data_IF_824595044085
#
_entry.id   IF_824595044085
#
_cell.length_a   1.000
_cell.length_b   1.000
_cell.length_c   1.000
_cell.angle_alpha   90.00
_cell.angle_beta   90.00
_cell.angle_gamma   90.00
#
_symmetry.space_group_name_H-M   'P 1'
#
loop_
_entity.id
_entity.type
_entity.pdbx_description
1 polymer ?
#
# COMPACT_ATOMS: atom_id res chain seq x y z
N UNK A 1 32.01 1.85 -4.03
CA UNK A 1 30.55 2.91 -4.87
C UNK A 1 29.84 1.63 -5.23
N UNK A 2 29.84 0.58 -5.55
CA UNK A 2 28.77 -0.60 -5.66
C UNK A 2 27.94 -1.01 -4.61
N UNK A 3 29.08 -1.39 -3.43
CA UNK A 3 28.60 -1.94 -2.21
C UNK A 3 27.58 -0.94 -1.76
N UNK A 4 28.03 0.49 -1.36
CA UNK A 4 27.59 1.38 -0.92
C UNK A 4 26.41 1.82 -1.43
N UNK A 5 25.61 1.64 -2.81
CA UNK A 5 24.69 1.83 -3.75
C UNK A 5 23.80 0.56 -3.11
N UNK A 6 24.58 -0.51 -3.18
CA UNK A 6 23.54 -1.54 -2.57
C UNK A 6 22.72 -1.45 -0.88
N UNK A 7 23.67 -1.33 -0.26
CA UNK A 7 23.60 -0.77 1.07
C UNK A 7 22.30 0.05 1.60
N UNK A 8 22.55 1.37 0.32
CA UNK A 8 21.77 2.41 0.15
C UNK A 8 20.31 1.74 0.12
N UNK A 9 20.06 1.02 -1.22
CA UNK A 9 18.73 0.38 -1.51
C UNK A 9 18.19 -0.74 -0.78
N UNK A 10 19.19 -1.50 -0.03
CA UNK A 10 18.20 -2.36 0.89
C UNK A 10 17.76 -1.54 2.16
N UNK A 11 19.17 -0.78 3.17
CA UNK A 11 18.16 0.50 4.43
C UNK A 11 16.95 1.09 3.93
N UNK A 12 17.35 1.99 2.71
CA UNK A 12 16.14 2.20 2.53
C UNK A 12 15.40 2.08 1.98
N UNK A 13 15.05 0.88 1.48
CA UNK A 13 13.96 -0.25 1.07
C UNK A 13 13.31 -0.68 2.21
N UNK A 14 13.99 -1.54 3.16
CA UNK A 14 13.38 -1.64 4.69
C UNK A 14 12.79 -0.43 5.56
N UNK A 15 13.09 0.74 5.40
CA UNK A 15 12.66 1.96 6.42
C UNK A 15 11.27 2.01 4.99
N UNK A 16 11.37 1.85 3.68
CA UNK A 16 9.98 2.38 3.24
C UNK A 16 8.90 0.97 3.52
N UNK A 17 9.32 0.00 3.53
CA UNK A 17 8.78 -1.03 4.11
C UNK A 17 7.76 -0.91 5.12
N UNK A 18 9.26 -0.79 5.93
CA UNK A 18 8.15 -0.78 7.83
C UNK A 18 7.23 0.31 8.05
N UNK A 19 7.47 1.51 7.35
CA UNK A 19 6.49 2.77 7.11
C UNK A 19 5.43 2.47 6.38
N UNK A 20 5.61 1.85 4.92
CA UNK A 20 3.80 1.97 4.45
C UNK A 20 3.43 0.53 4.85
N UNK A 21 4.36 -0.74 5.70
CA UNK A 21 3.31 -1.34 6.46
C UNK A 21 2.56 -1.25 7.75
N UNK A 22 3.06 0.34 8.16
CA UNK A 22 2.23 0.59 9.45
C UNK A 22 1.26 1.28 8.59
N UNK A 23 1.05 2.11 7.13
CA UNK A 23 -0.22 2.73 7.02
C UNK A 23 -1.09 1.39 6.69
N UNK A 24 -0.76 0.51 5.99
CA UNK A 24 -1.39 -1.15 5.63
C UNK A 24 -2.34 -1.67 6.74
N UNK A 25 -1.64 -1.86 8.12
CA UNK A 25 -1.60 -2.67 8.94
C UNK A 25 -3.02 -2.39 9.54
N UNK A 26 -2.70 -0.37 9.83
CA UNK A 26 -3.70 -0.34 10.82
C UNK A 26 -4.92 0.36 9.60
N UNK A 27 -4.98 1.07 8.24
CA UNK A 27 -6.10 0.75 7.33
C UNK A 27 -6.75 -0.64 7.68
N UNK A 28 -6.49 -1.90 7.28
CA UNK A 28 -6.53 -3.40 7.52
C UNK A 28 -7.41 -3.71 8.68
N UNK A 29 -6.58 -3.44 10.01
CA UNK A 29 -7.34 -3.09 11.42
C UNK A 29 -8.46 -1.96 11.54
N UNK A 30 -8.92 -0.91 10.59
CA UNK A 30 -9.52 -0.24 10.84
C UNK A 30 -10.99 -0.47 9.64
N UNK A 31 -10.87 -2.16 9.20
CA UNK A 31 -11.93 -1.89 8.13
C UNK A 31 -11.64 -1.37 7.06
N UNK A 32 -10.51 -0.24 6.66
CA UNK A 32 -10.73 -0.21 5.49
C UNK A 32 -9.98 -0.76 4.23
N UNK A 33 -10.40 -0.89 3.09
CA UNK A 33 -9.97 -1.49 2.24
C UNK A 33 -8.80 -0.48 1.51
N UNK A 34 -7.99 -1.68 1.37
CA UNK A 34 -6.39 -1.20 0.92
C UNK A 34 -6.84 -1.68 -0.51
N UNK A 35 -6.76 -1.13 -1.47
CA UNK A 35 -6.73 -1.32 -2.95
C UNK A 35 -4.76 -2.04 -3.56
N UNK A 36 -3.97 -0.89 -3.53
CA UNK A 36 -2.68 -1.14 -3.37
C UNK A 36 -1.73 -0.85 -2.31
N UNK A 37 -1.36 -1.80 -1.96
CA UNK A 37 0.56 -1.43 -1.46
C UNK A 37 1.38 -2.12 -2.60
N UNK A 38 2.44 -0.73 -2.18
CA UNK A 38 3.19 -0.52 -2.97
C UNK A 38 4.85 -0.71 -2.49
N UNK A 39 5.79 -1.11 -2.67
CA UNK A 39 7.08 -0.49 -2.78
C UNK A 39 7.98 -0.38 -4.18
N UNK A 40 8.26 0.63 -3.99
CA UNK A 40 9.08 1.96 -5.20
C UNK A 40 8.03 2.08 -6.29
N UNK A 41 8.16 2.90 -6.92
CA UNK A 41 7.70 3.91 -7.71
C UNK A 41 7.89 3.68 -9.52
N UNK A 42 6.71 4.15 -10.39
CA UNK A 42 7.18 3.37 -11.98
C UNK A 42 6.56 1.83 -12.10
N UNK A 43 6.53 1.76 -13.10
CA UNK A 43 6.05 0.60 -13.74
C UNK A 43 5.98 -0.60 -13.12
N UNK A 44 5.56 -1.37 -12.87
CA UNK A 44 5.15 -2.98 -12.09
C UNK A 44 5.87 -3.73 -12.67
N UNK A 45 6.84 -4.33 -11.57
CA UNK A 45 8.33 -5.41 -12.27
C UNK A 45 7.09 -6.88 -11.76
N UNK A 46 6.65 -6.41 -10.47
CA UNK A 46 5.69 -7.92 -9.96
C UNK A 46 4.47 -7.38 -9.39
N UNK A 47 3.26 -8.18 -9.73
CA UNK A 47 1.87 -7.72 -8.87
C UNK A 47 1.30 -9.01 -8.49
N UNK A 48 0.91 -9.34 -7.41
CA UNK A 48 -0.10 -10.18 -6.90
C UNK A 48 -1.20 -9.61 -5.77
N UNK A 49 -2.37 -9.78 -6.26
CA UNK A 49 -3.79 -9.70 -5.80
C UNK A 49 -4.25 -10.85 -4.71
N UNK A 50 -4.67 -10.06 -3.43
CA UNK A 50 -5.03 -11.37 -2.81
C UNK A 50 -6.40 -10.06 -1.45
N UNK A 51 -7.21 -10.71 -1.28
CA UNK A 51 -8.01 -10.22 -0.05
C UNK A 51 -8.31 -8.61 -0.64
N UNK A 52 -8.71 -8.23 -1.83
CA UNK A 52 -9.03 -6.82 -2.46
C UNK A 52 -7.79 -6.27 -2.72
N UNK A 53 -6.61 -5.96 -2.06
CA UNK A 53 -5.66 -5.68 -1.98
C UNK A 53 -4.36 -5.71 -3.43
N UNK A 54 -4.03 -5.14 -3.93
CA UNK A 54 -2.47 -5.85 -4.84
C UNK A 54 -1.59 -5.33 -4.08
N UNK A 55 -0.72 -6.32 -4.21
CA UNK A 55 0.43 -6.14 -3.81
C UNK A 55 1.51 -5.84 -4.69
N UNK A 56 2.12 -4.69 -5.11
CA UNK A 56 3.44 -4.40 -6.81
C UNK A 56 4.65 -4.19 -5.71
N UNK A 57 5.62 -4.47 -6.45
CA UNK A 57 6.98 -4.16 -6.89
C UNK A 57 6.90 -3.19 -7.65
N UNK A 58 7.99 -2.24 -7.93
CA UNK A 58 7.90 -1.08 -8.57
C UNK A 58 9.44 -1.33 -8.69
N UNK A 59 9.73 -0.86 -10.01
CA UNK A 59 11.35 -0.74 -10.11
C UNK A 59 12.00 0.22 -10.13
N UNK A 60 11.64 2.00 -9.48
CA UNK A 60 12.31 2.61 -8.69
C UNK A 60 12.31 2.49 -7.19
N UNK A 61 13.70 2.05 -6.78
CA UNK A 61 13.35 1.82 -4.92
C UNK A 61 13.05 3.24 -4.50
N UNK A 62 12.27 4.15 -4.83
CA UNK A 62 11.91 5.45 -4.17
C UNK A 62 11.12 5.08 -3.79
N UNK A 63 11.06 5.27 -2.66
CA UNK A 63 9.58 5.53 -1.14
C UNK A 63 8.76 3.84 -1.92
N UNK A 64 7.27 4.18 -1.80
CA UNK A 64 6.54 3.33 -1.73
C UNK A 64 5.07 3.93 -1.42
N UNK A 65 3.57 3.45 -1.45
CA UNK A 65 3.09 4.03 -0.89
C UNK A 65 1.57 2.80 -0.62
N UNK A 66 0.39 2.99 -0.11
CA UNK A 66 -0.50 2.65 0.31
C UNK A 66 -1.86 3.56 -0.52
N UNK A 67 -2.53 2.81 -1.00
CA UNK A 67 -3.32 3.39 -1.66
C UNK A 67 -4.98 2.56 -1.11
N UNK A 68 -5.53 3.49 -0.21
CA UNK A 68 -6.40 3.27 0.42
C UNK A 68 -7.86 4.03 -0.40
N UNK A 69 -8.89 3.08 -0.42
CA UNK A 69 -10.74 3.58 -1.06
C UNK A 69 -10.66 4.55 -0.39
N UNK A 70 -11.73 5.54 -0.92
CA UNK A 70 -12.29 6.66 -0.27
C UNK A 70 -11.05 8.10 0.42
N UNK A 71 -9.46 7.66 -0.19
CA UNK A 71 -8.93 8.78 0.34
C UNK A 71 -8.77 10.03 -0.75
N UNK A 72 -8.64 9.52 -1.96
CA UNK A 72 -8.64 10.40 -3.17
C UNK A 72 -10.35 10.36 -3.81
N UNK A 73 -10.29 11.51 -4.60
CA UNK A 73 -11.62 11.66 -5.32
C UNK A 73 -11.78 11.17 -6.68
N UNK A 74 -10.83 10.40 -7.32
CA UNK A 74 -10.53 9.97 -8.39
C UNK A 74 -11.54 8.45 -8.37
N UNK A 75 -12.05 8.01 -8.09
CA UNK A 75 -12.49 6.59 -7.36
C UNK A 75 -13.56 6.25 -8.87
N UNK A 76 -14.55 7.54 -8.89
CA UNK A 76 -15.94 7.45 -9.58
C UNK A 76 -15.72 7.76 -10.84
N UNK A 77 -14.77 7.74 -11.71
CA UNK A 77 -14.50 8.28 -12.76
C UNK A 77 -15.26 7.61 -14.14
N UNK A 78 -14.55 5.48 -13.64
CA UNK A 78 -15.06 4.88 -14.28
C UNK A 78 -16.56 4.41 -15.17
N UNK A 79 -17.47 4.85 -14.33
CA UNK A 79 -18.85 4.25 -14.76
C UNK A 79 -19.51 5.52 -15.04
N UNK A 80 -20.16 6.13 -16.15
CA UNK A 80 -20.54 6.99 -16.44
C UNK A 80 -22.11 6.71 -17.27
N UNK A 81 -23.56 7.24 -17.07
CA UNK A 81 -24.50 6.84 -17.89
C UNK A 81 -24.25 7.32 -18.99
N UNK A 82 -24.89 5.89 -19.97
CA UNK A 82 -24.51 5.58 -21.65
C UNK A 82 -23.41 4.58 -21.62
N UNK A 83 -22.47 4.05 -20.68
CA UNK A 83 -21.14 3.41 -20.66
C UNK A 83 -21.90 1.90 -20.93
N UNK A 84 -21.74 1.67 -22.19
CA UNK A 84 -21.26 -0.39 -21.93
C UNK A 84 -20.83 -0.51 -21.19
N UNK A 85 -21.13 -1.82 -20.62
CA UNK A 85 -20.68 -2.71 -19.12
C UNK A 85 -21.11 -3.89 -19.56
N UNK A 86 -20.39 -4.88 -18.94
CA UNK A 86 -20.86 -6.49 -19.05
C UNK A 86 -20.56 -6.75 -17.44
N UNK A 87 -21.65 -7.56 -17.08
CA UNK A 87 -22.00 -7.70 -15.52
C UNK A 87 -21.83 -8.94 -15.56
N UNK A 88 -21.14 -9.90 -14.81
CA UNK A 88 -21.19 -11.10 -13.94
C UNK A 88 -22.31 -11.52 -12.83
N UNK A 89 -23.24 -12.41 -12.60
CA UNK A 89 -24.20 -12.51 -11.01
C UNK A 89 -23.45 -13.72 -10.85
N UNK A 90 -23.81 -13.72 -9.53
CA UNK A 90 -23.15 -15.04 -8.71
C UNK A 90 -24.59 -16.03 -8.35
N UNK A 91 -25.09 -16.98 -8.02
CA UNK A 91 -25.48 -17.30 -7.65
C UNK A 91 -26.76 -17.45 -7.15
N UNK A 92 -26.59 -16.15 -6.24
CA UNK A 92 -27.72 -15.20 -5.79
C UNK A 92 -28.12 -14.29 -6.73
N UNK A 93 -28.22 -13.85 -7.68
CA UNK A 93 -28.25 -12.78 -9.20
C UNK A 93 -28.11 -11.54 -8.53
N UNK A 94 -26.52 -11.45 -7.68
CA UNK A 94 -26.04 -9.86 -7.47
C UNK A 94 -24.66 -10.14 -8.47
N UNK A 95 -24.65 -8.88 -8.83
CA UNK A 95 -23.28 -8.38 -10.02
C UNK A 95 -22.02 -8.59 -8.63
N UNK A 96 -21.23 -9.38 -9.41
CA UNK A 96 -19.62 -9.48 -8.52
C UNK A 96 -19.15 -9.09 -9.60
N UNK A 97 -18.89 -8.63 -10.71
CA UNK A 97 -17.85 -8.24 -11.76
C UNK A 97 -18.60 -7.38 -12.33
N UNK A 98 -18.00 -5.81 -13.04
CA UNK A 98 -18.30 -5.13 -13.79
C UNK A 98 -17.25 -5.02 -15.12
N UNK A 99 -17.13 -5.30 -16.41
CA UNK A 99 -16.47 -5.17 -17.14
C UNK A 99 -16.46 -3.62 -17.90
N UNK A 100 -15.83 -2.87 -17.88
CA UNK A 100 -15.99 -1.73 -18.85
C UNK A 100 -14.92 -1.86 -19.69
N UNK A 101 -13.86 -2.59 -19.86
CA UNK A 101 -12.91 -2.55 -21.20
C UNK A 101 -13.61 -3.70 -22.27
N UNK A 102 -13.39 -2.39 -23.48
CA UNK A 102 -13.49 -3.17 -24.71
C UNK A 102 -13.16 -4.33 -25.01
N UNK A 103 -11.32 -4.34 -23.94
CA UNK A 103 -10.24 -5.50 -24.76
C UNK A 103 -10.64 -6.53 -24.09
N UNK A 104 -11.31 -6.79 -22.81
CA UNK A 104 -11.34 -7.67 -22.24
C UNK A 104 -12.57 -9.20 -23.15
N UNK A 105 -12.02 -9.30 -24.30
CA UNK A 105 -12.90 -10.27 -24.98
C UNK A 105 -13.47 -11.81 -24.74
N UNK A 106 -12.75 -12.27 -23.28
CA UNK A 106 -13.31 -13.25 -22.75
C UNK A 106 -14.24 -13.09 -21.11
N UNK A 107 -14.14 -11.85 -21.52
CA UNK A 107 -15.12 -11.66 -20.30
C UNK A 107 -16.52 -12.04 -20.55
N UNK A 108 -17.17 -13.28 -20.20
CA UNK A 108 -18.72 -13.70 -20.42
C UNK A 108 -19.54 -13.21 -19.14
N UNK A 109 -20.42 -12.42 -20.04
CA UNK A 109 -21.46 -11.25 -18.88
C UNK A 109 -22.46 -11.10 -19.61
N UNK A 110 -23.46 -10.26 -18.98
CA UNK A 110 -24.50 -9.99 -19.55
C UNK A 110 -24.32 -8.69 -19.85
N UNK A 111 -24.42 -8.33 -21.13
CA UNK A 111 -24.51 -7.07 -21.55
C UNK A 111 -25.49 -5.92 -21.09
N UNK A 112 -24.92 -4.95 -20.33
CA UNK A 112 -25.69 -3.70 -20.11
C UNK A 112 -25.51 -2.33 -20.49
N UNK A 113 -26.22 -1.29 -20.91
CA UNK A 113 -26.03 -0.24 -20.93
C UNK A 113 -26.41 0.42 -20.01
N UNK A 114 -25.21 0.98 -19.00
CA UNK A 114 -25.46 1.57 -17.96
C UNK A 114 -26.10 3.03 -18.08
N UNK A 115 -27.53 3.47 -17.18
CA UNK A 115 -28.43 4.51 -16.99
C UNK A 115 -28.05 5.02 -15.73
N UNK A 116 -28.03 4.17 -14.92
CA UNK A 116 -27.23 4.86 -13.28
C UNK A 116 -26.77 3.68 -12.31
N UNK A 117 -25.98 4.26 -11.25
CA UNK A 117 -25.87 3.24 -10.59
C UNK A 117 -26.36 3.83 -8.83
N UNK A 118 -25.64 3.36 -7.67
CA UNK A 118 -24.93 3.61 -6.43
C UNK A 118 -24.20 2.49 -5.83
N UNK A 119 -22.89 2.46 -5.77
CA UNK A 119 -21.71 1.58 -5.57
C UNK A 119 -21.53 1.96 -3.97
N UNK A 120 -21.77 3.13 -3.74
CA UNK A 120 -21.40 3.63 -2.37
C UNK A 120 -22.34 3.35 -1.35
N UNK A 121 -23.61 3.60 -1.23
CA UNK A 121 -24.49 3.21 -0.28
C UNK A 121 -25.81 1.57 -0.51
N UNK A 122 -26.34 2.40 -1.80
CA UNK A 122 -27.29 1.05 -1.83
C UNK A 122 -27.11 -0.23 -2.73
N UNK A 123 -25.76 0.26 -3.64
CA UNK A 123 -25.41 -1.17 -3.84
C UNK A 123 -25.59 -1.59 -4.91
N UNK A 124 -26.34 -1.29 -5.99
CA UNK A 124 -27.42 -1.16 -7.12
C UNK A 124 -26.72 -0.85 -8.34
N UNK A 125 -27.07 -1.70 -9.61
CA UNK A 125 -26.35 -1.18 -10.82
C UNK A 125 -27.87 -1.62 -11.91
N UNK A 126 -28.27 -0.01 -12.34
CA UNK A 126 -29.65 0.09 -13.39
C UNK A 126 -29.23 0.37 -14.49
N UNK A 127 -29.37 -0.66 -15.84
CA UNK A 127 -29.34 -0.12 -17.35
C UNK A 127 -30.11 -1.04 -18.25
N UNK A 128 -30.10 -0.80 -19.57
CA UNK A 128 -30.61 -1.67 -20.50
C UNK A 128 -29.86 -2.67 -20.84
N UNK A 129 -30.49 -4.23 -20.61
CA UNK A 129 -29.87 -5.33 -21.14
C UNK A 129 -30.36 -5.66 -22.62
N UNK A 130 -28.52 -6.08 -22.66
CA UNK A 130 -28.88 -6.70 -24.63
C UNK A 130 -29.02 -5.65 -25.38
N UNK A 131 -28.87 -4.30 -24.86
CA UNK A 131 -29.31 -2.97 -26.17
C UNK A 131 -30.67 -2.85 -26.45
N UNK A 132 -31.86 -3.67 -25.56
CA UNK A 132 -33.19 -3.49 -25.74
C UNK A 132 -34.06 -2.38 -24.56
N UNK A 133 -33.62 -0.91 -25.00
CA UNK A 133 -33.96 0.50 -24.35
C UNK A 133 -35.90 0.50 -24.00
N UNK A 134 -36.22 -0.91 -24.27
CA UNK A 134 -37.60 -0.73 -23.64
C UNK A 134 -37.92 -1.64 -22.44
N UNK A 135 -36.65 -2.48 -22.03
CA UNK A 135 -36.15 -3.09 -20.29
C UNK A 135 -35.30 -2.81 -20.09
N UNK A 136 -35.73 -2.16 -18.63
CA UNK A 136 -34.85 -1.26 -17.64
C UNK A 136 -34.73 -2.11 -16.81
N UNK A 137 -33.85 -2.71 -16.51
CA UNK A 137 -33.34 -3.92 -15.16
C UNK A 137 -32.43 -3.03 -14.19
N UNK A 138 -32.68 -3.27 -12.47
CA UNK A 138 -31.78 -3.15 -11.74
C UNK A 138 -31.38 -4.26 -11.29
N UNK A 139 -30.01 -4.65 -10.78
CA UNK A 139 -29.08 -5.80 -10.45
C UNK A 139 -28.17 -5.35 -8.93
N UNK A 140 -28.87 -5.73 -7.75
CA UNK A 140 -28.60 -5.57 -6.85
C UNK A 140 -26.69 -5.90 -6.48
N UNK A 141 -25.45 -5.26 -6.11
CA UNK A 141 -24.10 -5.63 -6.00
C UNK A 141 -23.77 -5.78 -4.94
N UNK A 142 -22.85 -7.00 -5.44
CA UNK A 142 -22.44 -7.83 -4.13
C UNK A 142 -21.24 -6.75 -3.35
N UNK A 143 -21.21 -6.71 -2.52
CA UNK A 143 -20.58 -5.59 -1.53
C UNK A 143 -18.70 -5.82 -1.99
N UNK A 144 -18.49 -7.25 -2.04
CA UNK A 144 -16.80 -7.17 -2.33
C UNK A 144 -16.88 -7.33 -4.73
N UNK A 145 -17.86 -6.76 -5.06
CA UNK A 145 -17.84 -6.69 -6.13
C UNK A 145 -16.58 -6.02 -7.20
N UNK A 146 -16.48 -6.38 -8.15
CA UNK A 146 -15.25 -5.98 -8.97
C UNK A 146 -15.15 -5.36 -10.02
N UNK A 147 -14.53 -3.93 -10.13
CA UNK A 147 -14.75 -3.31 -11.97
C UNK A 147 -13.14 -3.69 -12.61
N UNK A 148 -13.65 -3.99 -13.46
CA UNK A 148 -12.34 -4.29 -14.48
C UNK A 148 -12.26 -3.06 -15.79
N UNK A 149 -11.44 -2.15 -15.35
CA UNK A 149 -11.30 -0.96 -16.15
C UNK A 149 -10.71 -0.79 -17.36
N UNK A 150 -10.87 -0.12 -18.18
CA UNK A 150 -9.97 0.21 -19.95
C UNK A 150 -8.99 -0.53 -20.46
N UNK A 151 -8.00 -0.42 -19.28
CA UNK A 151 -6.97 -0.49 -19.07
C UNK A 151 -6.54 -2.41 -18.72
N UNK A 152 -7.52 -3.16 -18.23
CA UNK A 152 -7.90 -4.38 -17.68
C UNK A 152 -7.89 -4.61 -15.94
N UNK A 153 -7.36 -3.49 -15.76
CA UNK A 153 -6.85 -3.35 -13.96
C UNK A 153 -8.08 -3.79 -13.42
N UNK A 154 -8.11 -4.68 -12.54
CA UNK A 154 -9.45 -5.43 -11.89
C UNK A 154 -9.07 -4.11 -10.32
N UNK A 155 -10.31 -3.97 -10.00
CA UNK A 155 -10.45 -2.92 -8.84
C UNK A 155 -12.05 -3.13 -8.00
N UNK A 156 -11.84 -3.55 -6.67
CA UNK A 156 -12.58 -3.91 -5.94
C UNK A 156 -13.43 -2.66 -5.74
N UNK A 157 -14.69 -2.26 -5.79
CA UNK A 157 -15.86 -1.08 -5.11
C UNK A 157 -15.10 -1.04 -4.33
N UNK A 158 -15.49 0.41 -3.59
CA UNK A 158 -15.08 0.73 -1.86
C UNK A 158 -16.73 1.29 -1.34
N UNK A 159 -17.70 0.13 -1.49
CA UNK A 159 -18.80 0.51 -0.61
C UNK A 159 -18.29 1.84 0.76
N UNK A 160 -19.40 2.52 1.01
CA UNK A 160 -19.09 3.44 2.04
C UNK A 160 -18.75 2.88 3.51
N UNK A 161 -18.43 1.41 3.78
CA UNK A 161 -18.43 1.03 5.41
C UNK A 161 -16.84 0.87 5.50
N UNK A 162 -16.25 0.46 3.65
CA UNK A 162 -14.70 0.02 3.83
C UNK A 162 -13.80 1.85 3.32
N UNK A 163 -14.71 3.02 2.99
CA UNK A 163 -13.90 3.77 2.75
C UNK A 163 -13.35 4.49 4.35
N UNK A 164 -12.00 5.17 3.93
CA UNK A 164 -10.87 5.61 4.64
C UNK A 164 -11.53 6.42 5.21
N UNK A 165 -12.17 7.71 4.21
CA UNK A 165 -13.56 8.52 4.96
C UNK A 165 -14.57 8.22 5.89
N UNK A 166 -15.03 7.52 5.29
CA UNK A 166 -16.11 6.65 6.70
C UNK A 166 -15.83 6.30 7.98
N UNK A 167 -14.52 5.82 7.91
CA UNK A 167 -13.81 5.39 9.36
C UNK A 167 -13.47 6.30 10.60
N UNK A 168 -13.91 5.77 11.58
CA UNK A 168 -13.54 6.70 12.75
C UNK A 168 -12.17 7.72 12.42
N UNK A 169 -12.40 8.52 13.42
CA UNK A 169 -11.57 9.65 13.43
C UNK A 169 -10.06 9.02 14.36
N UNK A 170 -10.46 8.09 15.21
CA UNK A 170 -8.81 8.06 15.81
C UNK A 170 -8.66 6.53 14.45
N UNK A 171 -9.27 5.79 14.07
CA UNK A 171 -9.03 5.06 12.86
C UNK A 171 -8.03 5.60 11.87
N UNK A 172 -8.90 6.73 11.50
CA UNK A 172 -8.15 7.74 10.39
C UNK A 172 -6.50 8.69 10.90
N UNK A 173 -6.58 8.49 12.16
CA UNK A 173 -5.33 9.39 12.62
C UNK A 173 -4.80 7.85 12.61
N UNK A 174 -4.58 6.74 13.52
CA UNK A 174 -3.82 5.91 13.28
C UNK A 174 -3.27 5.13 12.22
N UNK A 175 -4.08 5.24 10.70
CA UNK A 175 -3.27 5.01 9.73
C UNK A 175 -2.51 5.91 9.74
N UNK A 176 -3.00 7.74 9.54
CA UNK A 176 -2.23 8.56 8.57
C UNK A 176 -0.93 8.28 9.36
N UNK A 177 -0.96 7.95 11.31
CA UNK A 177 0.49 8.21 12.17
C UNK A 177 1.45 7.00 12.22
N UNK A 178 0.66 5.81 11.22
CA UNK A 178 1.57 4.30 11.60
C UNK A 178 2.62 4.47 11.40
N UNK A 179 2.98 5.01 9.68
CA UNK A 179 4.12 5.39 9.40
C UNK A 179 5.36 5.54 9.70
N UNK A 180 5.47 6.90 10.06
CA UNK A 180 6.40 7.72 10.97
C UNK A 180 6.71 6.93 11.91
N UNK A 181 5.44 6.29 12.89
CA UNK A 181 5.51 5.64 13.83
C UNK A 181 6.58 3.99 13.80
N UNK A 182 6.28 3.40 12.86
CA UNK A 182 6.95 2.27 12.80
C UNK A 182 8.16 2.54 12.44
N UNK A 183 8.73 3.77 11.88
CA UNK A 183 9.84 3.47 11.45
C UNK A 183 10.53 4.53 12.87
N UNK A 184 10.08 4.54 13.60
CA UNK A 184 10.96 5.34 15.32
C UNK A 184 10.86 4.21 15.83
N UNK A 185 10.14 3.09 15.76
CA UNK A 185 9.73 2.05 16.35
C UNK A 185 11.59 1.26 15.41
N UNK A 186 11.22 0.90 14.95
CA UNK A 186 12.02 0.07 13.92
C UNK A 186 13.84 0.97 14.13
N UNK A 187 13.89 2.52 14.36
CA UNK A 187 14.80 3.37 15.30
C UNK A 187 15.75 3.14 16.20
N UNK A 188 14.53 3.14 17.08
CA UNK A 188 14.69 2.50 18.50
C UNK A 188 15.59 0.86 18.78
N UNK A 189 14.70 0.17 18.12
CA UNK A 189 15.32 -1.38 18.02
C UNK A 189 16.35 -1.73 17.54
N UNK A 190 16.85 -0.79 16.44
CA UNK A 190 18.47 -0.71 16.00
C UNK A 190 19.10 -0.28 17.23
N UNK A 191 18.78 1.01 17.38
CA UNK A 191 20.10 1.77 18.67
C UNK A 191 19.79 0.50 19.83
N UNK A 192 19.07 -0.62 20.14
CA UNK A 192 19.42 -1.19 21.17
C UNK A 192 19.90 -2.69 20.64
N UNK A 193 19.76 -3.10 19.38
CA UNK A 193 21.18 -3.81 19.09
C UNK A 193 22.37 -3.18 18.98
N UNK A 194 23.00 -2.21 18.56
CA UNK A 194 23.78 -1.51 18.30
C UNK A 194 24.76 -1.86 19.69
N UNK A 195 23.32 -1.03 20.79
CA UNK A 195 24.08 -1.06 22.13
C UNK A 195 24.29 -2.46 22.67
N UNK A 196 23.56 -3.60 22.41
CA UNK A 196 24.39 -4.96 22.84
C UNK A 196 25.41 -5.67 22.20
N UNK A 197 25.66 -5.07 20.76
CA UNK A 197 26.57 -5.44 19.91
C UNK A 197 28.08 -4.60 19.64
N UNK A 198 27.56 -3.29 19.81
CA UNK A 198 28.84 -2.55 20.19
C UNK A 198 29.61 -2.71 21.75
N UNK A 199 30.95 -2.77 21.51
CA UNK A 199 31.60 -3.66 22.66
C UNK A 199 31.40 -2.00 23.94
N UNK A 200 30.62 -1.35 24.40
CA UNK A 200 30.41 -0.16 24.68
C UNK A 200 29.57 1.12 24.34
N UNK A 201 29.22 1.84 25.07
CA UNK A 201 28.84 3.16 24.62
C UNK A 201 30.04 4.14 24.82
N UNK A 202 30.31 4.74 23.69
CA UNK A 202 31.34 5.86 23.51
C UNK A 202 31.27 6.66 24.66
N UNK A 203 32.67 6.69 25.90
CA UNK A 203 31.99 7.72 27.19
C UNK A 203 32.55 8.93 26.64
N UNK A 204 32.25 9.95 27.14
CA UNK A 204 33.77 11.11 27.21
C UNK A 204 34.30 11.03 28.06
N UNK A 205 35.16 9.53 28.38
CA UNK A 205 36.37 9.70 28.98
C UNK A 205 37.53 10.11 28.83
N UNK A 206 38.18 10.92 29.22
CA UNK A 206 39.97 11.46 28.58
C UNK A 206 40.47 10.42 28.71
N UNK A 207 40.36 8.87 28.96
CA UNK A 207 41.47 8.19 28.58
C UNK A 207 41.46 7.16 27.74
N UNK A 208 42.56 7.13 27.58
CA UNK A 208 42.54 6.59 25.88
C UNK A 208 42.73 4.84 26.23
N UNK A 209 41.55 4.53 25.28
CA UNK A 209 40.51 2.75 25.60
C UNK A 209 41.44 2.04 25.11
N UNK A 210 42.20 2.57 23.80
CA UNK A 210 42.97 1.27 23.31
C UNK A 210 44.25 2.39 22.09
N UNK A 211 45.79 1.58 22.86
CA UNK A 211 46.50 2.52 21.79
C UNK A 211 47.21 0.90 21.15
N UNK A 212 47.01 1.02 19.73
CA UNK A 212 47.86 0.09 18.74
C UNK A 212 49.29 0.27 18.83
N UNK A 213 49.69 -0.57 18.95
CA UNK A 213 51.14 -0.53 19.38
C UNK A 213 52.38 -0.40 17.67
N UNK A 214 51.70 -0.02 16.78
CA UNK A 214 51.96 0.14 15.90
C UNK A 214 52.16 1.75 15.41
N UNK A 215 51.33 2.53 16.58
CA UNK A 215 50.80 3.50 15.93
C UNK A 215 51.73 4.79 16.31
N UNK A 216 51.42 6.15 15.93
CA UNK A 216 52.51 7.24 16.17
C UNK A 216 52.14 7.21 17.78
N UNK A 217 50.62 7.29 18.34
CA UNK A 217 50.93 7.33 19.63
C UNK A 217 51.83 6.34 20.94
N UNK A 218 51.82 4.76 19.90
CA UNK A 218 52.70 4.29 20.91
C UNK A 218 54.00 4.39 20.54
N UNK A 219 54.46 4.84 19.54
CA UNK A 219 55.69 5.38 19.60
C UNK A 219 56.32 6.72 20.24
N UNK A 220 55.55 7.95 20.73
CA UNK A 220 55.20 8.60 21.32
C UNK A 220 55.32 8.36 22.78
N UNK A 221 55.15 6.96 23.22
CA UNK A 221 54.70 6.66 24.28
C UNK A 221 53.67 6.58 25.32
N UNK A 222 52.53 6.77 24.72
CA UNK A 222 51.12 7.00 25.10
C UNK A 222 50.60 5.42 25.24
N UNK A 223 50.30 4.78 26.48
CA UNK A 223 49.65 3.44 26.79
C UNK A 223 47.96 3.61 27.10
N UNK A 224 47.78 2.41 26.99
CA UNK A 224 46.17 2.08 27.32
C UNK A 224 45.85 2.75 28.77
N UNK A 225 45.13 3.86 28.77
CA UNK A 225 44.58 4.03 30.33
C UNK A 225 45.00 5.33 30.46
N UNK A 226 45.89 5.87 29.95
CA UNK A 226 46.91 7.18 29.99
C UNK A 226 45.41 7.92 29.92
N UNK A 227 45.48 9.01 30.78
CA UNK A 227 44.64 10.12 31.16
C UNK A 227 45.19 11.45 30.12
N UNK A 228 44.33 12.08 29.21
CA UNK A 228 44.55 13.35 28.65
C UNK A 228 43.66 14.54 29.27
N UNK A 229 45.20 15.75 29.58
CA UNK A 229 44.64 16.25 31.11
C UNK A 229 44.53 17.76 30.07
#
# INVERSE_FOLDING_TARGET
MILTIITFIIVFGLLVLVHEYGHYYFAKRAGILVREFSIGMGPKIWWHRKNGTTYTIRILPLGGYVRLAGADEEDEESLRPGTPVAIQLNDQQKVTSINTSDKNTLFQGIPLQLIDHDLNEGLWIKGYVNGDESTVKTYAVDHDATIIENDGTVVQIAPKDVQFRSASLVNRMLTNFAGPFNNFLLSLLVFIILGFTLSGIPTNSNRLGAVRSDSVAAKAGLQTGDRIT
#
